data_IF_837409547023
#
_entry.id   IF_837409547023
#
_cell.length_a   1.000
_cell.length_b   1.000
_cell.length_c   1.000
_cell.angle_alpha   90.00
_cell.angle_beta   90.00
_cell.angle_gamma   90.00
#
_symmetry.space_group_name_H-M   'P 1'
#
loop_
_entity.id
_entity.type
_entity.pdbx_description
1 polymer ?
#
# COMPACT_ATOMS: atom_id res chain seq x y z
N UNK A 1 9.67 -28.25 -9.94
CA UNK A 1 8.95 -28.28 -8.51
C UNK A 1 8.77 -27.98 -7.93
N UNK A 2 8.06 -28.12 -6.94
CA UNK A 2 7.10 -26.94 -6.00
C UNK A 2 7.63 -26.51 -5.27
N UNK A 3 8.39 -25.74 -5.38
CA UNK A 3 8.77 -24.82 -4.17
C UNK A 3 8.29 -24.87 -2.98
N UNK A 4 8.69 -25.28 -1.32
CA UNK A 4 8.37 -25.66 -0.67
C UNK A 4 8.81 -24.89 0.21
N UNK A 5 8.23 -23.86 1.06
CA UNK A 5 8.81 -22.83 1.94
C UNK A 5 8.48 -23.12 3.67
N UNK A 6 9.02 -22.85 4.09
CA UNK A 6 8.64 -22.78 5.80
C UNK A 6 8.25 -22.13 6.39
N UNK A 7 7.14 -21.61 6.23
CA UNK A 7 5.75 -20.54 7.18
C UNK A 7 6.56 -20.22 8.68
N UNK A 8 7.20 -20.90 9.32
CA UNK A 8 7.69 -20.71 10.31
C UNK A 8 8.75 -19.97 10.60
N UNK A 9 9.66 -19.89 9.55
CA UNK A 9 11.00 -19.84 9.09
C UNK A 9 10.81 -17.79 8.66
N UNK A 10 12.12 -17.30 9.27
CA UNK A 10 11.85 -15.61 8.40
C UNK A 10 13.28 -16.01 7.68
N UNK A 11 12.63 -15.15 6.44
CA UNK A 11 13.50 -14.62 5.27
C UNK A 11 13.81 -13.19 4.92
N UNK A 12 14.74 -12.92 4.12
CA UNK A 12 15.12 -11.79 3.63
C UNK A 12 14.31 -11.44 2.50
N UNK A 13 14.70 -10.25 1.63
CA UNK A 13 14.69 -9.90 0.51
C UNK A 13 15.46 -10.35 -0.62
N UNK A 14 16.36 -10.71 0.19
CA UNK A 14 17.41 -11.53 -0.89
C UNK A 14 16.78 -13.21 -0.86
N UNK A 15 16.42 -13.75 0.18
CA UNK A 15 15.88 -15.44 -0.12
C UNK A 15 14.81 -14.79 -1.16
N UNK A 16 13.45 -13.64 -0.79
CA UNK A 16 12.32 -13.48 -1.51
C UNK A 16 12.58 -13.64 -2.71
N UNK A 17 13.64 -12.88 -3.51
CA UNK A 17 14.02 -12.88 -4.96
C UNK A 17 14.36 -13.67 -5.76
N UNK A 18 14.62 -15.24 -4.71
CA UNK A 18 14.75 -16.43 -5.58
C UNK A 18 14.02 -17.30 -5.87
N UNK A 19 12.59 -16.72 -5.32
CA UNK A 19 11.39 -17.66 -5.36
C UNK A 19 10.46 -17.56 -6.45
N UNK A 20 10.54 -18.41 -7.51
CA UNK A 20 10.73 -18.30 -9.31
C UNK A 20 9.42 -19.31 -9.24
N UNK A 21 8.48 -19.19 -8.28
CA UNK A 21 6.63 -19.32 -8.93
C UNK A 21 5.58 -18.53 -8.55
N UNK A 22 4.71 -19.04 -9.41
CA UNK A 22 3.49 -17.46 -9.76
C UNK A 22 2.74 -17.14 -8.37
N UNK A 23 3.30 -17.69 -7.28
CA UNK A 23 2.64 -17.05 -5.82
C UNK A 23 2.60 -16.24 -5.42
N UNK A 24 2.29 -14.87 -5.55
CA UNK A 24 2.08 -13.66 -4.71
C UNK A 24 2.26 -13.82 -3.15
N UNK A 25 3.13 -12.81 -2.70
CA UNK A 25 3.75 -13.34 -1.18
C UNK A 25 4.10 -11.40 -0.98
N UNK A 26 3.59 -11.56 0.47
CA UNK A 26 4.71 -10.15 1.20
C UNK A 26 5.53 -10.99 2.46
N UNK A 27 6.68 -10.59 2.88
CA UNK A 27 7.32 -10.40 3.62
C UNK A 27 7.15 -9.21 5.30
N UNK A 28 6.15 -9.80 6.38
CA UNK A 28 6.16 -8.79 7.48
C UNK A 28 7.11 -9.54 8.96
N UNK A 29 8.06 -8.54 9.23
CA UNK A 29 8.90 -9.49 9.79
C UNK A 29 9.81 -10.29 9.39
N UNK A 30 10.03 -10.59 8.20
CA UNK A 30 10.70 -12.00 7.56
C UNK A 30 9.51 -12.98 7.51
N UNK A 31 8.61 -13.22 7.83
CA UNK A 31 7.42 -14.08 7.95
C UNK A 31 6.58 -13.95 6.68
N UNK A 32 6.14 -15.07 6.02
CA UNK A 32 5.85 -15.09 4.51
C UNK A 32 4.38 -14.70 4.81
N UNK A 33 3.82 -14.15 4.17
CA UNK A 33 2.13 -13.66 4.24
C UNK A 33 2.07 -14.47 2.82
N UNK A 34 0.79 -15.34 2.92
CA UNK A 34 -0.06 -15.60 1.32
C UNK A 34 -0.48 -14.49 0.96
N UNK A 35 -0.62 -14.12 -0.07
CA UNK A 35 -1.54 -12.83 -0.89
C UNK A 35 -2.76 -13.74 -1.47
N UNK A 36 -3.97 -12.88 -1.43
CA UNK A 36 -5.10 -13.80 -1.70
C UNK A 36 -5.12 -13.87 -3.67
N UNK A 37 -5.14 -14.75 -4.30
CA UNK A 37 -5.70 -15.29 -5.51
C UNK A 37 -6.21 -14.10 -6.68
N UNK A 38 -6.44 -13.37 -7.76
CA UNK A 38 -6.36 -12.28 -8.53
C UNK A 38 -7.62 -11.58 -7.89
N UNK A 39 -7.46 -9.98 -7.43
CA UNK A 39 -9.07 -9.35 -6.95
C UNK A 39 -9.92 -9.67 -8.04
N UNK A 40 -11.30 -9.30 -7.06
CA UNK A 40 -12.59 -9.71 -7.78
C UNK A 40 -12.44 -8.37 -8.58
N UNK A 41 -13.30 -8.09 -9.60
CA UNK A 41 -13.89 -7.16 -10.47
C UNK A 41 -13.84 -5.74 -10.00
N UNK A 42 -14.47 -6.12 -8.87
CA UNK A 42 -15.00 -4.61 -8.62
C UNK A 42 -13.50 -4.09 -7.68
N UNK A 43 -12.70 -4.94 -6.79
CA UNK A 43 -11.45 -4.13 -6.40
C UNK A 43 -10.66 -3.73 -7.57
N UNK A 44 -10.63 -4.66 -8.69
CA UNK A 44 -9.95 -4.17 -10.10
C UNK A 44 -9.90 -2.79 -10.23
N UNK A 45 -11.34 -2.96 -10.37
CA UNK A 45 -11.98 -1.42 -11.01
C UNK A 45 -11.61 -0.24 -10.00
N UNK A 46 -12.01 -0.48 -8.48
CA UNK A 46 -11.86 0.84 -7.80
C UNK A 46 -10.43 0.99 -7.73
N UNK A 47 -9.44 -0.08 -7.44
CA UNK A 47 -7.62 0.13 -7.98
C UNK A 47 -7.32 0.93 -9.04
N UNK A 48 -7.97 0.64 -9.93
CA UNK A 48 -7.56 1.67 -11.36
C UNK A 48 -8.26 3.40 -11.35
N UNK A 49 -9.81 3.12 -10.61
CA UNK A 49 -9.79 4.88 -10.85
C UNK A 49 -9.40 5.59 -9.77
N UNK A 50 -8.82 4.84 -8.71
CA UNK A 50 -8.31 5.50 -7.37
C UNK A 50 -6.88 5.92 -7.94
N UNK A 51 -5.96 4.99 -8.61
CA UNK A 51 -5.06 5.29 -9.03
C UNK A 51 -4.91 6.29 -10.34
N UNK A 52 -5.94 6.39 -11.32
CA UNK A 52 -5.87 7.50 -12.12
C UNK A 52 -6.67 8.80 -11.35
N UNK A 53 -7.13 9.40 -10.21
CA UNK A 53 -7.47 9.73 -9.67
C UNK A 53 -6.12 10.60 -9.33
N UNK A 54 -5.12 9.76 -8.18
CA UNK A 54 -3.99 10.11 -7.38
C UNK A 54 -3.02 10.85 -8.95
N UNK A 55 -2.80 9.65 -10.17
CA UNK A 55 -1.83 10.33 -11.37
C UNK A 55 -2.40 11.77 -11.41
N UNK A 56 -3.65 12.08 -11.84
CA UNK A 56 -4.10 13.26 -12.39
C UNK A 56 -3.63 14.09 -11.49
N UNK A 57 -3.99 13.87 -9.81
CA UNK A 57 -3.44 14.84 -8.56
C UNK A 57 -1.64 15.23 -9.04
N UNK A 58 -0.94 14.37 -8.96
CA UNK A 58 0.34 14.00 -9.46
C UNK A 58 0.77 15.16 -10.45
N UNK A 59 0.20 14.82 -11.82
CA UNK A 59 0.16 15.73 -12.90
C UNK A 59 -0.31 17.21 -12.71
N UNK A 60 -1.41 17.31 -12.17
CA UNK A 60 -1.63 18.96 -11.97
C UNK A 60 -0.73 19.46 -10.96
N UNK A 61 -0.31 18.88 -9.93
CA UNK A 61 0.89 19.40 -9.10
C UNK A 61 2.43 19.57 -9.19
N UNK A 62 2.86 19.73 -10.73
CA UNK A 62 3.99 19.47 -11.71
C UNK A 62 4.49 18.34 -11.37
N UNK A 63 4.08 16.81 -11.22
CA UNK A 63 4.74 16.16 -11.03
C UNK A 63 5.82 15.37 -10.59
N UNK A 64 6.46 15.59 -9.56
CA UNK A 64 7.33 15.64 -8.34
C UNK A 64 7.49 14.01 -8.00
N UNK A 65 6.48 13.54 -7.80
CA UNK A 65 5.77 12.19 -7.52
C UNK A 65 5.54 10.79 -8.26
N UNK A 66 5.38 10.06 -7.77
CA UNK A 66 5.22 8.76 -8.67
C UNK A 66 4.36 7.78 -8.00
N UNK A 67 2.79 7.44 -9.45
CA UNK A 67 1.77 6.33 -8.31
C UNK A 67 2.11 4.81 -8.78
N UNK A 68 2.17 4.00 -7.94
CA UNK A 68 2.14 2.91 -8.57
C UNK A 68 1.06 1.65 -8.25
N UNK A 69 0.68 1.29 -8.75
CA UNK A 69 -0.20 -0.18 -8.23
C UNK A 69 0.81 -1.38 -8.32
N UNK A 70 -0.34 -2.55 -7.36
CA UNK A 70 0.65 -3.70 -7.20
C UNK A 70 0.04 -4.42 -8.77
N UNK A 71 1.12 -5.48 -9.22
CA UNK A 71 2.61 -6.05 -7.94
C UNK A 71 3.27 -4.44 -8.20
N UNK A 72 3.60 -4.61 -7.12
CA UNK A 72 5.20 -3.38 -6.78
C UNK A 72 5.63 -2.89 -5.24
N UNK A 73 6.68 -3.62 -5.35
CA UNK A 73 7.49 -4.24 -4.14
C UNK A 73 7.37 -2.98 -2.84
N UNK A 74 7.08 -2.60 -2.21
CA UNK A 74 7.74 -1.66 -1.02
C UNK A 74 8.70 -2.43 -0.30
N UNK A 75 9.41 -2.06 0.00
CA UNK A 75 10.23 -2.71 0.78
C UNK A 75 11.04 -1.70 2.21
N UNK A 76 10.55 -2.20 3.38
CA UNK A 76 11.39 -1.22 4.56
C UNK A 76 12.11 -1.55 5.82
N UNK A 77 13.40 -1.01 4.93
CA UNK A 77 14.77 -1.71 5.71
C UNK A 77 14.48 -1.12 7.40
N UNK A 78 15.18 -1.63 8.02
CA UNK A 78 15.30 -1.80 9.63
C UNK A 78 16.60 -2.34 9.71
N UNK A 79 17.19 -0.63 9.49
CA UNK A 79 18.93 -0.45 9.97
C UNK A 79 19.98 -0.71 9.11
N UNK A 80 19.50 -1.24 7.85
CA UNK A 80 20.17 -2.03 7.06
C UNK A 80 19.60 -1.62 5.60
N UNK A 81 20.23 -1.25 4.11
CA UNK A 81 19.67 -1.07 2.84
C UNK A 81 19.74 -2.72 2.18
N UNK A 82 20.66 -3.26 2.56
CA UNK A 82 21.21 -4.33 1.97
C UNK A 82 20.21 -5.52 1.75
N UNK A 83 19.63 -6.25 0.88
CA UNK A 83 18.67 -7.01 0.34
C UNK A 83 18.49 -8.10 1.46
N UNK A 84 19.51 -8.34 2.39
CA UNK A 84 20.22 -9.70 3.23
C UNK A 84 19.63 -8.91 4.30
N UNK A 85 19.10 -8.50 4.47
CA UNK A 85 19.21 -6.84 5.72
C UNK A 85 17.90 -6.01 5.93
N UNK A 86 16.95 -6.75 4.73
CA UNK A 86 15.75 -6.19 4.56
C UNK A 86 14.52 -7.44 4.76
N UNK A 87 13.78 -7.47 5.77
CA UNK A 87 13.00 -8.73 6.32
C UNK A 87 11.41 -8.32 6.01
N UNK A 88 10.96 -7.04 5.40
CA UNK A 88 9.73 -6.73 5.36
C UNK A 88 9.76 -6.12 3.83
N UNK A 89 8.86 -6.52 3.01
CA UNK A 89 8.48 -5.97 1.93
C UNK A 89 7.18 -6.73 1.86
N UNK A 90 6.23 -5.75 1.07
CA UNK A 90 5.01 -5.57 1.13
C UNK A 90 3.84 -4.96 -0.06
N UNK A 91 3.24 -5.76 -1.36
CA UNK A 91 2.73 -4.91 -2.22
C UNK A 91 1.22 -4.10 -2.31
N UNK A 92 1.10 -2.99 -1.77
CA UNK A 92 -0.27 -2.00 -1.56
C UNK A 92 -0.76 -2.37 -2.99
N UNK A 93 -1.76 -1.84 -2.61
CA UNK A 93 -2.82 -2.33 -3.95
C UNK A 93 -2.42 -0.70 -4.75
N UNK A 94 -2.23 0.60 -4.04
CA UNK A 94 -1.30 1.51 -4.68
C UNK A 94 -0.44 2.37 -3.75
N UNK A 95 0.82 2.74 -4.15
CA UNK A 95 1.40 4.02 -3.27
C UNK A 95 1.76 4.97 -4.16
N UNK A 96 1.89 6.14 -3.28
CA UNK A 96 2.47 7.45 -3.97
C UNK A 96 3.51 7.53 -3.71
N UNK A 97 5.02 7.86 -3.80
CA UNK A 97 6.66 8.63 -3.91
C UNK A 97 6.82 9.80 -4.45
N UNK A 98 6.66 10.44 -3.53
CA UNK A 98 7.54 11.78 -3.53
C UNK A 98 9.15 11.98 -3.46
N UNK A 99 9.72 11.34 -2.67
CA UNK A 99 10.79 11.31 -2.50
C UNK A 99 11.24 9.85 -3.73
N UNK A 100 11.58 10.67 -5.07
CA UNK A 100 12.10 9.88 -5.83
C UNK A 100 13.53 8.82 -5.27
N UNK A 101 14.25 9.40 -5.01
CA UNK A 101 15.94 8.86 -4.46
C UNK A 101 15.30 7.00 -3.76
N UNK A 102 13.96 6.98 -3.18
CA UNK A 102 13.69 5.51 -2.78
C UNK A 102 13.47 4.57 -3.79
N UNK A 103 13.18 5.14 -4.97
CA UNK A 103 13.00 4.12 -6.39
C UNK A 103 14.20 3.91 -6.81
N UNK A 104 14.03 2.08 -7.61
CA UNK A 104 15.05 1.47 -7.90
C UNK A 104 14.48 0.43 -9.07
N UNK A 105 15.04 -0.42 -9.86
CA UNK A 105 14.35 -1.28 -10.76
C UNK A 105 13.59 -2.61 -10.15
N UNK A 106 13.64 -2.32 -8.84
CA UNK A 106 13.14 -3.51 -7.71
C UNK A 106 12.20 -3.19 -7.40
N UNK A 107 11.28 -1.45 -7.30
CA UNK A 107 10.53 -1.06 -6.81
C UNK A 107 10.88 0.23 -5.29
N UNK A 108 9.78 0.05 -4.44
CA UNK A 108 10.15 1.23 -3.63
C UNK A 108 11.46 0.82 -2.29
N UNK A 109 12.13 1.54 -2.12
CA UNK A 109 12.73 1.13 -0.57
C UNK A 109 13.06 2.19 0.26
N UNK A 110 12.02 2.03 1.56
CA UNK A 110 11.70 3.25 2.53
C UNK A 110 10.07 3.17 2.46
N UNK A 111 9.37 4.37 3.07
CA UNK A 111 8.34 4.60 3.53
C UNK A 111 7.50 5.24 2.47
N UNK A 112 6.80 4.68 1.18
CA UNK A 112 5.60 5.96 0.14
C UNK A 112 5.32 6.74 1.02
N UNK A 113 5.09 7.94 0.52
CA UNK A 113 4.42 9.23 1.43
C UNK A 113 2.90 8.76 1.38
N UNK A 114 1.93 8.14 0.42
CA UNK A 114 0.93 7.56 0.71
C UNK A 114 0.76 5.86 0.10
N UNK A 115 -0.17 5.25 0.87
CA UNK A 115 -0.80 3.90 0.93
C UNK A 115 -2.37 4.03 0.85
N UNK A 116 -2.49 3.23 -0.51
CA UNK A 116 -3.92 2.94 -0.23
C UNK A 116 -4.19 1.45 -0.48
N UNK A 117 -5.02 0.68 0.45
CA UNK A 117 -5.18 -0.51 0.41
C UNK A 117 -6.55 -1.07 0.18
N UNK A 118 -7.39 -1.81 -0.39
CA UNK A 118 -8.52 -1.77 -0.84
C UNK A 118 -9.10 -3.29 -0.09
N UNK A 119 -10.03 -3.08 0.96
CA UNK A 119 -9.91 -4.00 1.17
C UNK A 119 -11.09 -5.49 1.01
N UNK A 120 -10.82 -6.73 0.95
CA UNK A 120 -11.51 -7.64 0.69
C UNK A 120 -12.32 -8.12 1.68
N UNK A 121 -13.65 -8.95 1.78
CA UNK A 121 -14.37 -9.46 2.98
C UNK A 121 -13.51 -10.58 3.14
N UNK A 122 -12.86 -11.09 3.01
CA UNK A 122 -11.88 -12.15 3.31
C UNK A 122 -10.68 -12.08 4.33
N UNK A 123 -10.33 -10.90 4.25
CA UNK A 123 -9.22 -10.58 4.71
C UNK A 123 -8.93 -9.27 6.09
N UNK A 124 -10.10 -8.68 5.76
CA UNK A 124 -10.47 -7.46 5.89
C UNK A 124 -9.95 -7.21 7.62
N UNK A 125 -9.95 -8.34 8.37
CA UNK A 125 -10.08 -7.86 10.00
C UNK A 125 -9.06 -8.06 10.27
N UNK A 126 -7.42 -8.75 9.88
CA UNK A 126 -6.12 -9.06 10.59
C UNK A 126 -5.28 -8.41 9.81
N UNK A 127 -5.07 -8.90 8.74
CA UNK A 127 -4.57 -7.94 7.35
C UNK A 127 -4.53 -6.55 7.77
N UNK A 128 -5.79 -5.69 8.19
CA UNK A 128 -5.86 -4.57 8.54
C UNK A 128 -5.26 -4.33 9.66
N UNK A 129 -4.84 -4.71 10.64
CA UNK A 129 -4.22 -4.36 12.08
C UNK A 129 -3.07 -4.23 11.93
N UNK A 130 -2.24 -5.59 10.89
CA UNK A 130 -0.62 -5.73 10.63
C UNK A 130 -0.02 -4.68 9.96
N UNK A 131 -0.79 -4.41 8.88
CA UNK A 131 -0.29 -3.18 7.87
C UNK A 131 -0.59 -1.92 8.41
N UNK A 132 -1.88 -2.10 9.39
CA UNK A 132 -1.94 -0.26 9.92
C UNK A 132 -0.89 0.42 10.59
N UNK A 133 -0.76 -1.22 11.24
CA UNK A 133 0.61 -0.66 12.61
C UNK A 133 2.45 -0.57 11.80
N UNK A 134 2.69 -1.90 10.97
CA UNK A 134 3.23 -1.35 9.62
C UNK A 134 3.39 0.14 9.33
N UNK A 135 2.51 0.69 8.34
CA UNK A 135 2.89 1.53 7.98
C UNK A 135 2.89 2.82 8.94
N UNK A 136 2.39 2.51 9.93
CA UNK A 136 2.76 3.32 11.09
C UNK A 136 4.24 3.67 11.45
N UNK A 137 4.78 2.43 12.19
CA UNK A 137 5.91 2.07 12.78
C UNK A 137 6.49 2.57 11.13
N UNK A 138 6.78 2.65 10.17
CA UNK A 138 7.73 2.96 8.91
C UNK A 138 7.48 4.49 9.10
N UNK A 139 6.73 5.20 9.00
CA UNK A 139 6.09 6.51 8.69
C UNK A 139 5.98 7.00 7.20
N UNK A 140 4.78 5.76 7.02
CA UNK A 140 3.33 6.58 5.84
C UNK A 140 2.63 7.40 6.31
N UNK A 141 3.23 8.61 5.68
CA UNK A 141 2.33 10.04 6.14
C UNK A 141 0.87 10.32 5.64
N UNK A 142 0.35 9.29 4.80
CA UNK A 142 -1.28 9.06 4.74
C UNK A 142 -1.45 7.53 4.50
N UNK A 143 -2.17 7.05 4.83
CA UNK A 143 -2.97 5.67 4.74
C UNK A 143 -4.62 5.91 4.52
N UNK A 144 -4.85 5.52 3.46
CA UNK A 144 -6.18 5.19 3.08
C UNK A 144 -6.82 3.76 3.39
N UNK A 145 -7.51 3.32 3.77
CA UNK A 145 -8.68 2.22 4.03
C UNK A 145 -9.65 2.00 3.08
N UNK A 146 -9.83 1.51 2.21
CA UNK A 146 -11.05 1.51 1.35
C UNK A 146 -12.12 -0.08 1.36
N UNK A 147 -13.11 0.24 2.01
CA UNK A 147 -14.30 -0.49 2.30
C UNK A 147 -15.03 -0.71 0.44
N UNK A 148 -15.15 -1.07 -0.61
CA UNK A 148 -15.57 -1.24 -1.53
C UNK A 148 -17.07 -1.62 -1.32
N UNK A 149 -17.41 -2.62 -0.03
CA UNK A 149 -18.63 -3.17 -0.27
C UNK A 149 -19.36 -2.16 0.69
N UNK A 150 -19.09 -1.13 1.72
CA UNK A 150 -20.06 -0.08 2.29
C UNK A 150 -19.75 1.20 1.89
N UNK A 151 -18.83 1.37 0.96
CA UNK A 151 -18.47 2.31 -0.06
C UNK A 151 -17.93 3.39 1.14
N UNK A 152 -17.16 3.12 1.95
CA UNK A 152 -16.46 4.12 2.58
C UNK A 152 -14.89 3.93 1.86
N UNK A 153 -14.20 5.22 2.71
CA UNK A 153 -12.92 5.35 2.75
C UNK A 153 -12.21 5.83 4.43
N UNK A 154 -11.55 4.65 4.80
CA UNK A 154 -11.05 5.54 6.35
C UNK A 154 -9.40 5.79 5.75
N UNK A 155 -9.12 7.89 6.51
CA UNK A 155 -8.06 8.19 6.08
C UNK A 155 -7.17 8.40 7.36
N UNK A 156 -5.88 7.95 7.85
CA UNK A 156 -5.00 7.78 8.80
C UNK A 156 -4.10 8.93 8.11
N UNK A 157 -3.74 10.07 9.33
CA UNK A 157 -2.65 10.60 8.83
C UNK A 157 -1.70 10.46 10.05
N UNK A 158 -0.37 10.25 9.48
CA UNK A 158 0.86 10.43 10.78
C UNK A 158 1.13 11.81 11.52
N UNK A 159 0.72 11.65 12.70
CA UNK A 159 1.44 12.64 13.48
C UNK A 159 2.83 12.92 13.88
N UNK A 160 2.68 13.88 14.50
CA UNK A 160 4.11 14.39 15.10
C UNK A 160 4.68 13.94 15.80
N UNK A 161 4.03 12.78 16.67
CA UNK A 161 4.65 11.62 17.98
C UNK A 161 4.48 10.60 17.26
N UNK A 162 4.37 10.48 15.47
CA UNK A 162 4.39 8.98 14.70
C UNK A 162 3.70 8.22 15.21
N UNK A 163 2.57 8.39 15.60
CA UNK A 163 1.23 7.84 15.56
C UNK A 163 0.30 8.37 14.55
N UNK A 164 -0.68 7.45 13.99
CA UNK A 164 -2.12 7.68 13.09
C UNK A 164 -2.82 8.41 14.24
N UNK A 165 -3.70 9.39 13.60
CA UNK A 165 -5.04 9.83 14.42
C UNK A 165 -5.96 8.58 14.06
N UNK A 166 -7.05 9.39 14.71
CA UNK A 166 -8.33 8.35 14.94
C UNK A 166 -8.74 8.19 13.77
N UNK A 167 -8.39 9.28 12.53
CA UNK A 167 -8.67 8.31 10.91
C UNK A 167 -9.80 9.31 10.79
N UNK A 168 -10.60 9.63 9.89
CA UNK A 168 -11.81 10.52 8.62
C UNK A 168 -12.30 9.58 8.43
N UNK A 169 -13.71 9.33 8.58
CA UNK A 169 -14.73 8.15 7.57
C UNK A 169 -15.04 9.09 6.68
N UNK A 170 -15.32 8.83 5.47
CA UNK A 170 -15.37 9.41 4.08
C UNK A 170 -16.24 8.46 3.55
N UNK A 171 -17.52 8.85 3.42
CA UNK A 171 -18.87 7.91 2.56
C UNK A 171 -18.52 8.73 1.01
N UNK A 172 -19.13 7.65 0.36
CA UNK A 172 -19.88 7.55 -1.23
C UNK A 172 -20.51 8.59 -1.06
N UNK A 173 -20.80 9.91 -2.10
CA UNK A 173 -20.95 11.29 -2.19
C UNK A 173 -20.31 12.11 -1.85
N UNK A 174 -19.31 11.79 -1.22
CA UNK A 174 -18.49 12.67 -0.94
C UNK A 174 -17.51 13.11 -1.63
N UNK A 175 -16.01 13.90 -0.86
CA UNK A 175 -15.49 14.30 -1.29
C UNK A 175 -14.07 14.35 0.11
N UNK A 176 -13.21 13.37 -0.45
CA UNK A 176 -11.96 13.26 0.01
C UNK A 176 -10.56 13.76 0.08
N UNK A 177 -10.03 14.73 0.97
CA UNK A 177 -8.86 15.12 0.67
C UNK A 177 -7.37 14.37 0.86
N UNK A 178 -6.78 14.89 0.01
CA UNK A 178 -5.24 14.22 -0.54
C UNK A 178 -4.34 15.02 0.20
N UNK A 179 -3.68 14.30 1.51
CA UNK A 179 -3.28 15.60 2.77
C UNK A 179 -1.95 15.97 2.48
N UNK A 180 -1.29 14.71 1.62
CA UNK A 180 0.06 15.10 0.61
C UNK A 180 0.20 15.75 -0.38
N UNK A 181 -0.88 16.28 -0.88
CA UNK A 181 -0.99 17.25 -2.04
C UNK A 181 -2.51 18.50 -1.20
N UNK A 182 -1.92 19.93 -1.69
CA UNK A 182 -2.37 21.13 -1.05
C UNK A 182 -3.80 20.89 -1.46
N UNK A 183 -4.74 21.18 -1.28
CA UNK A 183 -6.29 21.87 -1.80
C UNK A 183 -6.51 20.59 -2.66
N UNK A 184 -6.31 19.02 -3.06
CA UNK A 184 -6.94 18.05 -3.32
C UNK A 184 -7.81 17.39 -3.08
N UNK A 185 -8.55 17.29 -3.88
CA UNK A 185 -9.61 16.48 -3.40
C UNK A 185 -10.09 15.18 -4.01
N UNK A 186 -10.08 14.22 -3.73
CA UNK A 186 -11.45 13.35 -4.65
C UNK A 186 -12.59 12.87 -4.65
N UNK A 187 -13.25 12.92 -5.52
CA UNK A 187 -14.29 12.52 -5.52
C UNK A 187 -15.10 11.41 -5.75
N UNK A 188 -15.22 10.49 -4.50
CA UNK A 188 -15.92 9.45 -4.32
C UNK A 188 -16.71 8.70 -4.82
N UNK A 189 -17.98 10.07 -5.49
CA UNK A 189 -19.19 9.65 -6.49
C UNK A 189 -18.44 8.60 -7.52
N UNK A 190 -17.26 9.32 -8.21
CA UNK A 190 -16.27 8.51 -9.57
C UNK A 190 -15.97 7.62 -8.94
N UNK A 191 -15.18 7.44 -8.12
CA UNK A 191 -14.41 5.99 -7.86
C UNK A 191 -15.24 4.70 -7.19
N UNK A 192 -16.60 5.11 -6.53
CA UNK A 192 -17.65 3.83 -6.03
C UNK A 192 -18.47 4.49 -7.47
N UNK A 193 -18.67 4.53 -8.34
CA UNK A 193 -19.40 4.65 -9.82
C UNK A 193 -18.85 3.42 -10.87
N UNK A 194 -19.23 1.93 -10.05
CA UNK A 194 -19.17 0.61 -11.07
C UNK A 194 -20.52 -0.68 -11.19
#
# INVERSE_FOLDING_TARGET
MELQLDLTKRYTYADYLTWMDDKRRELIDGFIKMMTPAPQRVHAKFNHKMAWHLETIVRKNKGKCEVYSAPFDVRFPNGGMEHNQIYTVVQPDICVICDLSKLDDLGCCGAPDMIVEILSPSTAKRDMNDKFNLYEEHGVKEYWMVHPKDKTVNVFLLQENGKYDDGVLYEFKGKAPVHIFDNCLIDLDDVFDY
#
